data_IF_391329940274
#
_entry.id   IF_391329940274
#
_cell.length_a   1.000
_cell.length_b   1.000
_cell.length_c   1.000
_cell.angle_alpha   90.00
_cell.angle_beta   90.00
_cell.angle_gamma   90.00
#
_symmetry.space_group_name_H-M   'P 1'
#
loop_
_entity.id
_entity.type
_entity.pdbx_description
1 polymer ?
#
# COMPACT_ATOMS: atom_id res chain seq x y z
N UNK A 1 6.77 -18.42 -10.51
CA UNK A 1 6.02 -18.65 -11.98
C UNK A 1 6.81 -18.08 -12.91
N UNK A 2 6.47 -18.80 -14.17
CA UNK A 2 7.47 -17.99 -15.03
C UNK A 2 6.65 -17.35 -16.01
N UNK A 3 7.11 -16.33 -16.76
CA UNK A 3 7.03 -15.64 -17.96
C UNK A 3 7.81 -16.08 -18.99
N UNK A 4 7.51 -15.75 -20.20
CA UNK A 4 8.09 -15.49 -21.60
C UNK A 4 7.88 -14.18 -22.08
N UNK A 5 9.78 -13.87 -22.32
CA UNK A 5 10.05 -12.60 -22.70
C UNK A 5 10.12 -12.28 -24.16
N UNK A 6 9.88 -11.86 -25.16
CA UNK A 6 10.34 -11.94 -26.37
C UNK A 6 10.87 -10.52 -26.43
N UNK A 7 11.81 -10.69 -27.32
CA UNK A 7 12.88 -8.94 -27.89
C UNK A 7 12.42 -9.59 -29.32
N UNK A 8 12.17 -7.95 -30.05
CA UNK A 8 12.25 -8.08 -31.30
C UNK A 8 13.27 -6.67 -31.85
N UNK A 9 13.97 -7.28 -32.76
CA UNK A 9 15.08 -6.22 -33.76
C UNK A 9 14.37 -6.00 -34.66
N UNK A 10 13.90 -4.70 -34.67
CA UNK A 10 13.43 -4.02 -36.34
C UNK A 10 14.52 -3.92 -36.96
N UNK A 11 14.35 -4.52 -38.46
CA UNK A 11 15.12 -4.70 -38.83
C UNK A 11 15.66 -3.56 -39.79
N UNK A 12 14.77 -3.01 -40.31
CA UNK A 12 14.70 -1.71 -40.60
C UNK A 12 15.35 -0.12 -39.48
N UNK A 13 15.31 -0.04 -38.75
CA UNK A 13 15.52 0.94 -37.72
C UNK A 13 16.33 0.34 -36.78
N UNK A 14 16.84 -0.96 -36.76
CA UNK A 14 17.52 -1.43 -35.45
C UNK A 14 16.94 -1.44 -34.07
N UNK A 15 15.81 -0.30 -33.78
CA UNK A 15 15.28 -0.98 -32.86
C UNK A 15 14.77 -2.03 -31.89
N UNK A 16 15.20 -2.04 -30.99
CA UNK A 16 14.73 -3.17 -30.34
C UNK A 16 13.52 -2.46 -29.20
N UNK A 17 12.53 -3.83 -29.18
CA UNK A 17 11.36 -3.91 -27.98
C UNK A 17 11.05 -4.87 -27.60
N UNK A 18 11.27 -4.86 -26.38
CA UNK A 18 10.38 -5.89 -25.21
C UNK A 18 9.06 -5.79 -25.31
N UNK A 19 9.17 -7.20 -25.17
CA UNK A 19 7.59 -7.98 -24.60
C UNK A 19 7.37 -8.56 -23.22
N UNK A 20 6.56 -8.82 -22.85
CA UNK A 20 6.26 -10.31 -21.97
C UNK A 20 4.74 -10.71 -22.31
N UNK A 21 4.33 -11.77 -22.26
CA UNK A 21 3.54 -12.50 -22.47
C UNK A 21 2.41 -12.12 -21.60
N UNK A 22 1.49 -11.63 -21.57
CA UNK A 22 0.11 -11.37 -20.89
C UNK A 22 -0.22 -13.24 -20.09
N UNK A 23 0.21 -14.36 -20.15
CA UNK A 23 -0.08 -15.29 -19.56
C UNK A 23 1.57 -16.08 -18.54
N UNK A 24 0.89 -16.45 -17.46
CA UNK A 24 2.37 -16.88 -16.90
C UNK A 24 2.62 -18.55 -16.40
N UNK A 25 3.18 -19.20 -16.53
CA UNK A 25 3.44 -20.21 -17.14
C UNK A 25 3.45 -20.95 -15.80
N UNK A 26 2.75 -22.13 -14.90
CA UNK A 26 3.38 -22.76 -13.53
C UNK A 26 4.32 -23.20 -13.06
N UNK A 27 4.75 -23.76 -14.39
CA UNK A 27 6.27 -24.65 -14.48
C UNK A 27 7.35 -23.99 -15.34
N UNK A 28 8.70 -23.84 -15.32
CA UNK A 28 9.55 -23.55 -16.47
C UNK A 28 9.82 -24.19 -16.99
N UNK A 29 9.70 -25.28 -17.14
CA UNK A 29 9.82 -26.59 -18.90
C UNK A 29 8.56 -26.18 -19.85
N UNK A 30 7.10 -25.73 -18.87
CA UNK A 30 6.12 -25.20 -19.88
C UNK A 30 6.62 -23.71 -20.27
N UNK A 31 7.00 -23.01 -19.90
CA UNK A 31 7.51 -21.76 -20.33
C UNK A 31 8.91 -21.64 -21.46
N UNK A 32 9.42 -22.61 -20.89
CA UNK A 32 10.94 -22.94 -22.16
C UNK A 32 10.26 -23.84 -23.59
N UNK A 33 9.76 -24.46 -23.54
CA UNK A 33 8.61 -25.05 -24.44
C UNK A 33 8.05 -23.72 -25.43
N UNK A 34 7.09 -22.87 -25.03
CA UNK A 34 6.62 -21.65 -24.77
C UNK A 34 7.61 -20.71 -25.63
N UNK A 35 8.65 -20.59 -25.06
CA UNK A 35 9.58 -19.88 -25.61
C UNK A 35 10.65 -19.90 -27.54
N UNK A 36 10.72 -21.54 -27.35
CA UNK A 36 11.29 -22.37 -28.05
C UNK A 36 10.27 -22.00 -29.37
N UNK A 37 8.53 -22.31 -29.20
CA UNK A 37 7.99 -22.60 -30.00
C UNK A 37 8.33 -21.05 -30.97
N UNK A 38 7.75 -20.34 -30.03
CA UNK A 38 8.19 -18.52 -30.82
C UNK A 38 9.30 -18.14 -31.76
N UNK A 39 10.84 -18.56 -30.92
CA UNK A 39 11.64 -18.66 -31.51
C UNK A 39 11.54 -19.37 -33.22
N UNK A 40 11.01 -20.79 -32.96
CA UNK A 40 11.31 -21.58 -34.47
C UNK A 40 10.22 -20.87 -35.24
N UNK A 41 8.95 -20.13 -34.59
CA UNK A 41 7.62 -19.60 -35.73
C UNK A 41 8.30 -17.94 -36.12
N UNK A 42 8.69 -17.29 -35.33
CA UNK A 42 9.44 -15.90 -35.20
C UNK A 42 10.57 -15.91 -35.76
N UNK A 43 12.04 -16.43 -36.15
CA UNK A 43 13.08 -16.24 -35.75
C UNK A 43 13.41 -15.64 -36.67
N UNK A 44 12.81 -15.33 -38.24
CA UNK A 44 13.10 -14.79 -39.35
C UNK A 44 12.74 -13.41 -38.98
N UNK A 45 11.84 -12.99 -38.16
CA UNK A 45 11.19 -11.57 -38.21
C UNK A 45 12.19 -11.30 -36.65
N UNK A 46 13.39 -11.72 -36.56
CA UNK A 46 14.43 -10.75 -35.16
C UNK A 46 13.60 -10.92 -34.13
N UNK A 47 12.85 -11.83 -33.90
CA UNK A 47 12.04 -12.23 -32.74
C UNK A 47 12.93 -13.64 -31.88
N UNK A 48 13.17 -13.16 -30.63
CA UNK A 48 13.73 -14.12 -29.84
C UNK A 48 13.13 -13.95 -28.38
N UNK A 49 12.96 -15.23 -27.68
CA UNK A 49 12.06 -15.48 -26.93
C UNK A 49 12.83 -16.22 -25.87
N UNK A 50 12.59 -16.07 -24.27
CA UNK A 50 13.20 -16.60 -22.99
C UNK A 50 12.22 -17.02 -21.73
N UNK A 51 12.11 -18.05 -21.40
CA UNK A 51 11.52 -18.13 -20.20
C UNK A 51 12.17 -17.66 -19.04
N UNK A 52 11.29 -16.40 -18.17
CA UNK A 52 12.30 -16.23 -17.03
C UNK A 52 11.49 -16.33 -16.31
N UNK A 53 12.34 -16.58 -15.18
CA UNK A 53 11.40 -16.81 -13.28
C UNK A 53 10.85 -15.46 -13.07
N UNK A 54 9.64 -15.48 -12.73
CA UNK A 54 9.45 -14.00 -12.54
C UNK A 54 8.83 -14.40 -10.55
N UNK A 55 9.59 -14.17 -9.49
CA UNK A 55 8.94 -14.15 -8.58
C UNK A 55 7.60 -13.07 -8.29
N UNK A 56 7.22 -13.80 -8.52
CA UNK A 56 5.58 -13.42 -7.92
C UNK A 56 5.99 -12.72 -6.76
N UNK A 57 5.74 -11.61 -6.29
CA UNK A 57 5.02 -10.71 -5.20
C UNK A 57 3.90 -11.94 -5.16
N UNK A 58 3.92 -12.59 -4.28
CA UNK A 58 2.50 -13.18 -3.22
C UNK A 58 2.36 -11.90 -2.48
N UNK A 59 1.45 -10.92 -2.67
CA UNK A 59 0.56 -9.84 -1.88
C UNK A 59 0.66 -11.00 -0.52
N UNK A 60 1.22 -10.90 0.05
CA UNK A 60 1.10 -11.40 1.35
C UNK A 60 -0.40 -10.88 2.61
N UNK A 61 -1.54 -11.39 1.82
CA UNK A 61 -2.71 -11.07 2.63
C UNK A 61 -2.95 -10.99 3.78
N UNK A 62 -1.98 -12.15 4.45
CA UNK A 62 -1.87 -12.49 5.62
C UNK A 62 -0.88 -11.77 7.16
N UNK A 63 0.17 -11.16 5.96
CA UNK A 63 0.81 -10.14 6.75
C UNK A 63 0.06 -8.70 6.64
N UNK A 64 -0.61 -7.95 5.12
CA UNK A 64 -1.17 -7.20 5.89
C UNK A 64 -2.21 -7.14 6.79
N UNK A 65 -3.11 -8.46 6.77
CA UNK A 65 -3.97 -8.04 7.68
C UNK A 65 -3.78 -8.24 9.73
N UNK A 66 -2.21 -8.99 9.48
CA UNK A 66 -1.50 -8.72 10.74
C UNK A 66 -0.74 -7.66 11.11
N UNK A 67 -0.91 -6.64 9.87
CA UNK A 67 0.16 -5.19 10.66
C UNK A 67 -1.07 -4.25 10.55
N UNK A 68 -2.76 -4.54 9.68
CA UNK A 68 -3.49 -3.85 10.21
C UNK A 68 -4.28 -4.26 11.83
N UNK A 69 -4.05 -5.83 12.37
CA UNK A 69 -4.33 -5.91 13.41
C UNK A 69 -3.70 -5.47 14.22
N UNK A 70 -2.06 -5.22 14.10
CA UNK A 70 -1.21 -4.54 15.09
C UNK A 70 -1.66 -2.95 15.01
N UNK A 71 -1.94 -2.47 14.04
CA UNK A 71 -2.09 -0.73 14.07
C UNK A 71 -3.76 -0.42 15.03
N UNK A 72 -4.58 -1.67 14.56
CA UNK A 72 -5.91 -1.04 15.61
C UNK A 72 -5.83 -1.85 16.89
N UNK A 73 -4.55 -2.54 16.96
CA UNK A 73 -4.36 -3.01 18.70
C UNK A 73 -4.18 -1.27 19.60
N UNK A 74 -2.89 -0.76 18.81
CA UNK A 74 -2.59 0.79 19.11
C UNK A 74 -3.47 1.67 18.97
N UNK A 75 -4.40 1.69 18.17
CA UNK A 75 -5.09 3.01 18.22
C UNK A 75 -6.35 2.58 18.55
N UNK A 76 -6.78 1.75 19.03
CA UNK A 76 -8.13 0.99 19.70
C UNK A 76 -8.86 0.52 18.78
N UNK A 77 -10.47 -0.10 18.96
CA UNK A 77 -11.41 -0.61 18.54
C UNK A 77 -12.00 -0.15 17.52
N UNK A 78 -12.03 -1.30 16.39
CA UNK A 78 -12.92 -0.78 14.61
C UNK A 78 -14.08 -1.04 15.12
N UNK A 79 -14.45 -1.81 16.18
CA UNK A 79 -15.99 -2.06 16.64
C UNK A 79 -16.61 -0.43 16.31
N UNK A 80 -18.08 -0.84 15.50
CA UNK A 80 -19.29 0.30 15.53
C UNK A 80 -19.14 0.93 17.20
N UNK A 81 -19.35 2.00 17.79
CA UNK A 81 -19.84 2.62 18.83
C UNK A 81 -21.41 2.45 18.78
N UNK A 82 -21.70 2.35 20.75
CA UNK A 82 -23.03 2.04 20.83
C UNK A 82 -23.42 2.81 21.27
N UNK A 83 -24.63 3.91 20.75
CA UNK A 83 -25.55 3.18 19.95
C UNK A 83 -24.93 3.74 18.32
N UNK A 84 -24.96 3.16 17.51
CA UNK A 84 -24.50 2.95 16.32
C UNK A 84 -24.71 4.21 15.50
N UNK A 85 -24.84 5.40 15.35
CA UNK A 85 -24.98 7.02 14.75
C UNK A 85 -23.94 7.16 14.46
N UNK A 86 -24.19 8.18 13.18
CA UNK A 86 -22.65 8.70 12.34
C UNK A 86 -21.93 9.33 13.15
N UNK A 87 -22.60 10.14 14.12
CA UNK A 87 -21.67 11.40 15.01
C UNK A 87 -21.00 9.98 15.85
N UNK A 88 -21.35 9.16 16.70
CA UNK A 88 -20.83 7.97 17.34
C UNK A 88 -19.55 7.64 16.30
N UNK A 89 -19.66 7.41 15.05
CA UNK A 89 -18.43 6.36 14.47
C UNK A 89 -17.99 7.47 14.22
N UNK A 90 -18.21 8.87 14.11
CA UNK A 90 -17.30 10.34 13.51
C UNK A 90 -15.96 10.02 14.66
N UNK A 91 -16.98 9.99 15.78
CA UNK A 91 -16.37 10.54 16.65
C UNK A 91 -15.15 9.52 17.46
N UNK A 92 -15.63 7.97 17.22
CA UNK A 92 -14.63 7.35 17.87
C UNK A 92 -13.41 7.21 16.48
N UNK A 93 -13.85 7.51 14.99
CA UNK A 93 -12.18 7.41 14.30
C UNK A 93 -11.35 8.63 14.47
N UNK A 94 -12.26 9.95 14.87
CA UNK A 94 -11.13 11.26 15.21
C UNK A 94 -10.35 10.83 16.77
N UNK A 95 -11.08 10.01 17.57
CA UNK A 95 -10.31 9.66 18.78
C UNK A 95 -8.70 8.24 17.97
N UNK A 96 -9.66 7.77 17.42
CA UNK A 96 -8.26 6.57 17.29
C UNK A 96 -7.34 6.85 16.10
N UNK A 97 -7.41 8.26 15.23
CA UNK A 97 -6.59 8.84 14.66
C UNK A 97 -6.04 9.93 16.04
N UNK A 98 -6.44 10.30 16.88
CA UNK A 98 -6.00 11.28 17.64
C UNK A 98 -4.99 10.17 18.43
N UNK A 99 -5.37 9.12 18.97
CA UNK A 99 -4.60 7.93 19.46
C UNK A 99 -2.81 7.63 18.70
N UNK A 100 -3.27 7.22 17.02
CA UNK A 100 -2.06 6.96 16.50
C UNK A 100 -1.19 8.19 16.01
N UNK A 101 -1.91 9.54 16.43
CA UNK A 101 -0.92 10.55 16.25
C UNK A 101 0.01 11.08 17.40
N UNK A 102 -0.84 10.87 18.73
CA UNK A 102 -0.01 10.94 20.51
C UNK A 102 1.53 9.57 19.95
N UNK A 103 0.76 8.84 19.51
CA UNK A 103 1.82 7.60 19.44
C UNK A 103 2.81 7.97 18.57
N UNK A 104 2.98 8.80 17.52
CA UNK A 104 3.78 9.21 16.69
C UNK A 104 4.61 10.00 17.02
N UNK A 105 4.40 11.30 17.97
CA UNK A 105 4.91 12.07 18.27
C UNK A 105 5.90 11.39 19.92
N UNK A 106 4.95 10.25 20.87
CA UNK A 106 5.87 10.15 21.97
C UNK A 106 6.90 9.25 21.73
N UNK A 107 6.55 8.23 21.18
CA UNK A 107 6.88 7.11 20.85
C UNK A 107 8.07 6.74 19.31
N UNK A 108 7.51 7.31 17.92
CA UNK A 108 8.27 6.90 17.09
C UNK A 108 9.07 8.06 16.44
N UNK A 109 8.38 9.32 16.46
CA UNK A 109 9.83 10.79 16.11
C UNK A 109 10.69 10.44 16.57
N UNK A 110 11.04 10.74 18.43
CA UNK A 110 11.88 10.37 19.00
C UNK A 110 12.88 9.13 18.85
N UNK A 111 12.33 8.32 17.68
CA UNK A 111 13.39 7.41 17.47
C UNK A 111 14.18 7.75 16.20
N UNK A 112 13.45 8.71 15.41
CA UNK A 112 14.93 9.13 14.19
C UNK A 112 15.72 10.02 14.19
N UNK A 113 16.96 9.22 14.11
CA UNK A 113 18.13 9.61 14.38
C UNK A 113 18.68 11.04 13.77
N UNK A 114 18.10 11.34 12.09
CA UNK A 114 18.78 12.37 11.82
C UNK A 114 17.69 14.13 12.25
N UNK A 115 18.21 14.49 12.69
CA UNK A 115 17.70 15.51 13.86
C UNK A 115 16.74 16.64 12.87
N UNK A 116 16.84 17.00 12.02
CA UNK A 116 16.44 17.90 11.10
C UNK A 116 15.13 17.16 10.34
N UNK A 117 15.15 15.94 9.65
CA UNK A 117 13.97 15.11 9.62
C UNK A 117 13.37 14.80 10.74
N UNK A 118 13.59 14.87 12.02
CA UNK A 118 13.10 15.00 13.20
C UNK A 118 12.15 15.79 13.45
N UNK A 119 12.73 16.83 13.53
CA UNK A 119 12.08 18.17 13.99
C UNK A 119 11.22 18.44 13.11
N UNK A 120 11.22 18.08 12.03
CA UNK A 120 9.89 18.81 10.65
C UNK A 120 8.99 17.53 10.48
N UNK A 121 9.65 16.81 10.96
CA UNK A 121 7.91 15.20 10.93
C UNK A 121 7.16 15.81 12.21
N UNK A 122 7.99 16.07 13.23
CA UNK A 122 7.72 16.75 14.67
C UNK A 122 6.25 17.30 14.27
N UNK A 123 6.83 18.43 13.86
CA UNK A 123 6.18 19.67 13.49
C UNK A 123 5.01 19.60 12.78
N UNK A 124 4.67 18.63 11.87
CA UNK A 124 3.95 18.19 10.89
C UNK A 124 2.85 17.65 11.81
N UNK A 125 3.15 16.58 12.48
CA UNK A 125 2.56 15.65 13.19
C UNK A 125 1.82 16.34 14.07
N UNK A 126 2.47 16.93 15.20
CA UNK A 126 2.12 18.38 15.83
C UNK A 126 0.65 19.15 15.39
N UNK A 127 1.28 19.60 14.40
CA UNK A 127 -0.08 20.53 14.00
C UNK A 127 -1.14 19.75 13.57
N UNK A 128 -1.49 18.64 12.87
CA UNK A 128 -2.56 17.50 12.44
C UNK A 128 -2.78 17.26 13.99
N UNK A 129 -2.32 16.98 14.95
CA UNK A 129 -2.63 16.48 16.23
C UNK A 129 -3.68 17.39 17.11
N UNK A 130 -3.14 18.73 16.84
CA UNK A 130 -3.65 19.87 17.42
C UNK A 130 -4.78 20.39 16.74
N UNK A 131 -5.21 19.85 15.01
CA UNK A 131 -6.31 20.20 14.29
C UNK A 131 -7.30 19.55 15.04
N UNK A 132 -6.82 17.74 14.87
CA UNK A 132 -8.18 16.99 15.48
C UNK A 132 -8.35 17.15 17.04
N UNK A 133 -7.50 18.00 17.79
CA UNK A 133 -8.09 17.89 18.67
C UNK A 133 -9.36 18.96 18.94
N UNK A 134 -9.24 20.17 18.36
CA UNK A 134 -9.80 21.33 17.95
C UNK A 134 -11.35 20.81 16.97
N UNK A 135 -11.43 19.68 16.44
CA UNK A 135 -12.35 19.17 15.85
C UNK A 135 -13.11 18.51 16.98
N UNK A 136 -12.72 17.32 17.55
CA UNK A 136 -13.30 17.23 19.02
C UNK A 136 -13.79 17.76 20.17
N UNK A 137 -13.12 18.69 20.11
CA UNK A 137 -14.18 20.12 21.23
C UNK A 137 -14.93 20.76 20.69
N UNK A 138 -14.66 20.65 19.26
CA UNK A 138 -16.58 21.61 18.40
C UNK A 138 -17.18 20.59 18.30
N UNK A 139 -17.07 19.47 18.32
CA UNK A 139 -17.82 18.04 18.12
C UNK A 139 -18.51 18.25 20.05
N UNK A 140 -18.07 18.23 20.49
CA UNK A 140 -17.97 18.61 21.76
C UNK A 140 -19.27 19.56 22.54
N UNK A 141 -18.84 20.49 22.02
CA UNK A 141 -19.44 21.58 22.20
C UNK A 141 -21.10 22.04 21.81
N UNK A 142 -21.14 21.52 20.33
CA UNK A 142 -22.37 21.11 19.27
C UNK A 142 -22.96 20.07 20.11
N UNK A 143 -22.80 19.16 20.99
CA UNK A 143 -23.73 18.30 21.50
C UNK A 143 -23.80 18.75 22.67
N UNK A 144 -23.36 19.48 23.69
CA UNK A 144 -24.09 20.25 24.67
C UNK A 144 -24.95 21.32 24.29
N UNK A 145 -24.51 21.91 23.14
CA UNK A 145 -26.05 22.62 23.12
C UNK A 145 -26.98 22.22 22.43
N UNK A 146 -27.09 20.78 21.76
CA UNK A 146 -28.10 19.56 21.57
C UNK A 146 -28.94 19.31 22.46
N UNK A 147 -28.37 19.03 23.57
CA UNK A 147 -29.06 18.46 24.83
C UNK A 147 -29.63 19.25 25.63
N UNK A 148 -29.89 20.86 25.16
CA UNK A 148 -30.90 21.56 26.17
C UNK A 148 -31.46 22.24 25.33
N UNK A 149 -32.47 21.90 24.43
CA UNK A 149 -33.77 21.92 23.72
C UNK A 149 -34.45 20.87 23.62
#
# INVERSE_FOLDING_TARGET
MFKVQTTQINPRTGKVTHYTLQGGFETREYAERSAERINRDFSQDGVTAKAVEVKTQVNNLDAYYEDQRRVNALIGSTDAPVPVIPENISRNRLLRAQAGLRHLLLEVIPQITDEQQRREVHLWIDGIYAITCFEELDAGVRNASASTQ
#
